data_IF_346428667884
#
_entry.id   IF_346428667884
#
_cell.length_a   1.000
_cell.length_b   1.000
_cell.length_c   1.000
_cell.angle_alpha   90.00
_cell.angle_beta   90.00
_cell.angle_gamma   90.00
#
_symmetry.space_group_name_H-M   'P 1'
#
loop_
_entity.id
_entity.type
_entity.pdbx_description
1 polymer ?
#
# COMPACT_ATOMS: atom_id res chain seq x y z
N UNK A 1 -10.69 3.86 32.55
CA UNK A 1 -11.24 3.35 31.26
C UNK A 1 -11.87 4.09 30.26
N UNK A 2 -11.15 4.51 29.21
CA UNK A 2 -11.91 4.81 28.53
C UNK A 2 -13.22 4.44 27.48
N UNK A 3 -14.11 5.17 27.72
CA UNK A 3 -14.80 4.35 27.20
C UNK A 3 -14.96 4.15 26.02
N UNK A 4 -15.38 3.24 25.00
CA UNK A 4 -15.84 3.47 23.83
C UNK A 4 -16.46 4.27 23.12
N UNK A 5 -16.48 5.41 22.29
CA UNK A 5 -17.72 6.25 21.63
C UNK A 5 -18.80 5.40 21.28
N UNK A 6 -20.19 6.49 22.02
CA UNK A 6 -20.70 5.31 21.40
C UNK A 6 -22.10 6.03 20.10
N UNK A 7 -21.29 7.16 19.61
CA UNK A 7 -21.39 7.51 18.17
C UNK A 7 -20.60 7.71 16.97
N UNK A 8 -20.88 6.10 16.58
CA UNK A 8 -19.83 6.52 14.99
C UNK A 8 -20.74 6.63 13.75
N UNK A 9 -20.31 8.24 13.91
CA UNK A 9 -20.64 8.58 12.61
C UNK A 9 -19.27 8.71 11.70
N UNK A 10 -19.39 6.96 11.40
CA UNK A 10 -17.92 6.65 10.59
C UNK A 10 -18.42 7.08 9.57
N UNK A 11 -17.39 7.14 8.54
CA UNK A 11 -18.03 6.39 6.95
C UNK A 11 -18.02 4.84 6.67
N UNK A 12 -18.97 4.46 6.51
CA UNK A 12 -19.24 3.28 6.74
C UNK A 12 -20.24 3.30 5.65
N UNK A 13 -19.48 2.56 4.41
CA UNK A 13 -19.67 2.74 2.89
C UNK A 13 -20.85 1.28 3.29
N UNK A 14 -21.77 1.27 4.61
CA UNK A 14 -22.43 0.44 4.64
C UNK A 14 -24.15 0.69 4.98
N UNK A 15 -24.71 0.49 4.35
CA UNK A 15 -26.46 0.87 4.60
C UNK A 15 -26.81 0.38 6.10
N UNK A 16 -27.45 1.97 6.47
CA UNK A 16 -27.93 2.21 7.92
C UNK A 16 -28.37 0.63 8.72
N UNK A 17 -29.17 0.09 8.22
CA UNK A 17 -29.67 -1.49 9.12
C UNK A 17 -28.64 -2.09 9.36
N UNK A 18 -27.16 -2.18 9.21
CA UNK A 18 -26.24 -2.93 9.54
C UNK A 18 -25.44 -2.02 10.77
N UNK A 19 -25.22 -0.91 11.21
CA UNK A 19 -24.41 0.06 12.08
C UNK A 19 -24.36 -0.22 13.12
N UNK A 20 -25.55 -0.95 14.08
CA UNK A 20 -25.71 -1.82 15.30
C UNK A 20 -24.88 -3.24 15.33
N UNK A 21 -25.13 -3.93 14.42
CA UNK A 21 -24.42 -5.02 14.56
C UNK A 21 -22.87 -4.90 14.40
N UNK A 22 -22.39 -3.46 13.36
CA UNK A 22 -21.03 -3.61 13.04
C UNK A 22 -20.27 -2.67 14.56
N UNK A 23 -20.66 -1.88 15.08
CA UNK A 23 -20.82 -1.30 16.45
C UNK A 23 -20.19 -2.49 17.05
N UNK A 24 -21.09 -3.00 17.72
CA UNK A 24 -21.20 -4.25 18.26
C UNK A 24 -20.51 -5.48 17.68
N UNK A 25 -19.69 -5.60 17.06
CA UNK A 25 -18.46 -6.01 16.41
C UNK A 25 -17.07 -5.57 17.20
N UNK A 26 -16.88 -4.39 16.46
CA UNK A 26 -15.86 -3.28 16.46
C UNK A 26 -15.87 -3.27 18.21
N UNK A 27 -16.67 -3.46 19.48
CA UNK A 27 -16.68 -3.50 20.55
C UNK A 27 -15.39 -4.48 21.12
N UNK A 28 -16.37 -5.65 20.47
CA UNK A 28 -15.15 -7.17 20.52
C UNK A 28 -13.99 -7.40 20.53
N UNK A 29 -13.23 -6.65 19.44
CA UNK A 29 -12.18 -5.97 19.23
C UNK A 29 -11.06 -6.06 20.30
N UNK A 30 -9.77 -6.46 20.42
CA UNK A 30 -8.44 -6.39 21.38
C UNK A 30 -8.17 -4.70 20.93
N UNK A 31 -9.04 -3.81 21.74
CA UNK A 31 -8.03 -2.34 21.44
C UNK A 31 -7.34 -2.00 22.19
N UNK A 32 -6.05 -1.84 22.00
CA UNK A 32 -4.83 -0.60 22.42
C UNK A 32 -5.11 1.26 22.44
N UNK A 33 -5.43 1.07 24.13
CA UNK A 33 -5.66 2.54 24.25
C UNK A 33 -4.91 3.26 24.83
N UNK A 34 -3.69 2.93 25.18
CA UNK A 34 -2.48 3.84 25.92
C UNK A 34 -2.01 4.59 24.79
N UNK A 35 -1.63 6.04 25.07
CA UNK A 35 -0.59 6.57 24.54
C UNK A 35 0.53 6.08 24.89
N UNK A 36 1.39 5.44 23.74
CA UNK A 36 2.40 4.61 23.68
C UNK A 36 3.06 4.17 22.27
N UNK A 37 4.83 3.58 22.32
CA UNK A 37 4.84 2.82 21.19
C UNK A 37 4.59 1.58 21.43
N UNK A 38 3.78 1.02 20.20
CA UNK A 38 3.53 -0.45 20.28
C UNK A 38 4.09 -0.75 18.38
N UNK A 39 5.58 -1.76 18.95
CA UNK A 39 5.94 -2.87 18.15
C UNK A 39 4.78 -3.07 17.08
N UNK A 40 4.83 -3.68 15.78
CA UNK A 40 4.34 -4.16 15.19
C UNK A 40 5.35 -5.09 13.72
N UNK A 41 4.73 -5.95 12.66
CA UNK A 41 5.24 -6.78 11.84
C UNK A 41 6.84 -7.37 12.38
N UNK A 42 6.34 -8.13 13.49
CA UNK A 42 7.56 -8.64 14.35
C UNK A 42 9.05 -8.04 14.50
N UNK A 43 8.68 -6.50 15.16
CA UNK A 43 9.27 -5.50 15.67
C UNK A 43 10.27 -4.91 14.45
N UNK A 44 9.60 -5.33 13.23
CA UNK A 44 10.32 -4.49 11.86
C UNK A 44 9.76 -2.79 11.60
N UNK A 45 8.84 -2.19 12.77
CA UNK A 45 8.02 -1.17 12.78
C UNK A 45 8.01 -0.96 13.91
N UNK A 46 7.26 0.60 14.22
CA UNK A 46 6.73 0.79 15.56
C UNK A 46 5.92 2.23 15.06
N UNK A 47 4.46 1.66 16.10
CA UNK A 47 3.91 2.70 15.78
C UNK A 47 3.66 3.67 17.06
N UNK A 48 3.94 5.09 17.50
CA UNK A 48 3.21 5.78 18.50
C UNK A 48 2.07 6.03 18.59
N UNK A 49 0.61 6.02 19.42
CA UNK A 49 -0.54 6.12 19.63
C UNK A 49 -0.36 7.08 20.49
N UNK A 50 -1.51 8.19 20.18
CA UNK A 50 -2.23 9.56 21.03
C UNK A 50 -3.23 8.70 21.93
N UNK A 51 -3.51 10.15 22.75
CA UNK A 51 -4.76 9.53 23.52
C UNK A 51 -6.15 9.50 22.95
N UNK A 52 -5.68 9.88 21.78
CA UNK A 52 -7.48 10.00 21.14
C UNK A 52 -7.34 8.96 19.98
N UNK A 53 -6.09 7.72 20.23
CA UNK A 53 -6.03 6.70 18.95
C UNK A 53 -6.68 5.33 19.48
N UNK A 54 -7.22 4.46 19.12
CA UNK A 54 -7.58 3.38 19.13
C UNK A 54 -6.86 2.05 18.07
N UNK A 55 -5.69 1.69 18.74
CA UNK A 55 -5.30 1.05 17.82
C UNK A 55 -5.37 -0.49 17.78
N UNK A 56 -5.21 -1.42 16.50
CA UNK A 56 -5.68 -2.97 16.03
C UNK A 56 -4.41 -3.30 15.68
N UNK A 57 -3.81 -4.70 16.14
CA UNK A 57 -2.57 -5.14 15.79
C UNK A 57 -2.39 -6.60 15.14
N UNK A 58 -2.33 -7.31 13.91
CA UNK A 58 -2.32 -8.14 13.53
C UNK A 58 -3.42 -9.03 13.19
N UNK A 59 -4.02 -9.73 13.52
CA UNK A 59 -5.68 -10.33 13.26
C UNK A 59 -6.23 -9.28 13.80
N UNK A 60 -6.14 -9.01 14.53
CA UNK A 60 -7.80 -7.45 15.17
C UNK A 60 -7.46 -6.49 13.79
N UNK A 61 -6.40 -6.62 13.18
CA UNK A 61 -6.46 -5.24 12.38
C UNK A 61 -7.23 -5.49 10.95
N UNK A 62 -6.97 -7.34 10.95
CA UNK A 62 -7.41 -7.88 9.86
C UNK A 62 -8.87 -8.12 10.28
N UNK A 63 -9.73 -8.40 11.10
CA UNK A 63 -10.96 -8.37 11.62
C UNK A 63 -11.70 -6.95 11.99
N UNK A 64 -10.82 -6.35 12.04
CA UNK A 64 -11.26 -4.84 11.96
C UNK A 64 -11.69 -4.13 9.99
N UNK A 65 -10.91 -4.79 9.35
CA UNK A 65 -11.16 -4.86 7.76
C UNK A 65 -11.59 -5.45 7.44
N UNK A 66 -12.27 -6.68 8.26
CA UNK A 66 -13.88 -7.29 7.70
C UNK A 66 -14.76 -6.98 7.94
N UNK A 67 -14.84 -6.05 8.73
CA UNK A 67 -15.82 -5.80 10.20
C UNK A 67 -16.29 -4.50 9.11
N UNK A 68 -15.12 -3.56 8.64
CA UNK A 68 -15.57 -2.48 7.73
C UNK A 68 -15.94 -2.44 6.85
N UNK A 69 -14.82 -3.20 5.92
CA UNK A 69 -14.75 -3.05 4.60
C UNK A 69 -15.23 -4.43 4.00
N UNK A 70 -15.82 -6.06 4.64
CA UNK A 70 -15.73 -7.12 4.14
C UNK A 70 -15.03 -7.65 3.19
N UNK A 71 -13.37 -6.98 3.29
CA UNK A 71 -12.79 -7.65 2.98
C UNK A 71 -11.98 -8.65 3.71
N UNK A 72 -12.24 -10.25 3.43
CA UNK A 72 -11.77 -11.49 3.96
C UNK A 72 -9.98 -11.57 3.66
N UNK A 73 -9.50 -11.58 2.92
CA UNK A 73 -8.26 -11.71 2.01
C UNK A 73 -7.46 -10.46 2.62
N UNK A 74 -7.32 -8.82 2.73
CA UNK A 74 -6.89 -8.26 3.07
C UNK A 74 -5.91 -8.29 4.56
N UNK A 75 -4.50 -8.44 4.96
CA UNK A 75 -4.47 -8.51 6.21
C UNK A 75 -3.38 -7.27 6.28
N UNK A 76 -3.71 -6.20 6.97
CA UNK A 76 -2.76 -5.08 7.79
C UNK A 76 -2.19 -5.73 8.57
N UNK A 77 -1.15 -4.88 8.81
CA UNK A 77 -0.19 -4.98 10.24
C UNK A 77 -0.83 -4.25 11.81
N UNK A 78 -1.86 -3.45 10.96
CA UNK A 78 -2.23 -2.15 12.26
C UNK A 78 -3.36 -1.89 11.87
N UNK A 79 -4.18 -1.25 12.89
CA UNK A 79 -5.09 -0.36 12.08
C UNK A 79 -5.76 0.95 13.35
N UNK A 80 -5.17 1.72 12.98
CA UNK A 80 -5.81 3.07 14.25
C UNK A 80 -7.15 3.42 13.50
N UNK A 81 -8.22 3.76 14.65
CA UNK A 81 -9.34 4.46 14.93
C UNK A 81 -9.05 5.61 15.56
N UNK A 82 -8.91 7.17 14.79
CA UNK A 82 -8.86 8.18 15.78
C UNK A 82 -10.24 8.76 15.82
N UNK A 83 -10.21 9.31 17.08
CA UNK A 83 -11.93 9.63 17.80
C UNK A 83 -11.28 11.55 18.17
N UNK A 84 -12.41 12.28 17.62
CA UNK A 84 -12.48 13.44 18.39
C UNK A 84 -13.78 13.84 18.97
N UNK A 85 -13.72 13.69 20.52
CA UNK A 85 -14.63 13.99 20.98
C UNK A 85 -15.80 12.56 20.87
N UNK A 86 -17.25 12.95 19.86
CA UNK A 86 -17.86 11.41 20.38
C UNK A 86 -17.38 10.83 18.71
N UNK A 87 -16.97 11.68 18.07
CA UNK A 87 -17.00 11.09 16.55
C UNK A 87 -15.45 10.80 16.31
N UNK A 88 -15.58 9.55 15.15
CA UNK A 88 -14.56 9.15 14.56
C UNK A 88 -14.23 10.54 13.79
N UNK A 89 -12.72 10.92 14.20
CA UNK A 89 -12.05 11.80 12.80
C UNK A 89 -11.86 11.37 11.60
N UNK A 90 -10.52 9.86 11.65
CA UNK A 90 -10.15 9.28 10.76
C UNK A 90 -9.84 7.81 10.67
N UNK A 91 -9.58 7.46 9.85
CA UNK A 91 -8.66 6.08 10.33
C UNK A 91 -7.58 5.92 9.69
N UNK A 92 -6.76 4.86 9.80
CA UNK A 92 -5.32 4.79 9.31
C UNK A 92 -5.35 3.06 9.21
N UNK A 93 -4.43 3.16 8.31
CA UNK A 93 -4.43 1.34 7.92
C UNK A 93 -2.68 1.30 7.59
N UNK A 94 -2.01 0.83 8.25
CA UNK A 94 -0.41 -0.22 8.14
C UNK A 94 -0.45 -1.36 7.50
N UNK A 95 -0.07 -1.63 6.24
CA UNK A 95 0.33 -2.99 5.39
C UNK A 95 1.91 -2.59 5.49
N UNK A 96 2.90 -3.75 6.34
CA UNK A 96 3.77 -3.71 5.24
C UNK A 96 4.08 -4.75 4.61
N UNK A 97 4.75 -4.57 3.10
CA UNK A 97 5.23 -5.29 2.05
C UNK A 97 6.68 -5.62 1.67
N UNK A 98 6.78 -7.07 2.34
CA UNK A 98 8.20 -7.33 1.66
C UNK A 98 8.61 -8.04 0.22
N UNK A 99 8.94 -6.79 -0.30
CA UNK A 99 8.97 -7.22 -1.88
C UNK A 99 10.40 -6.94 -2.49
N UNK A 100 11.25 -6.77 -1.49
CA UNK A 100 12.23 -6.21 -1.96
C UNK A 100 12.89 -5.02 -2.03
N UNK A 101 14.27 -4.31 -2.02
CA UNK A 101 14.23 -2.67 -2.09
C UNK A 101 13.73 -1.81 -3.39
N UNK A 102 13.15 -1.07 -3.40
CA UNK A 102 12.60 -0.57 -4.47
C UNK A 102 13.45 0.78 -4.63
N UNK A 103 13.97 0.73 -6.16
CA UNK A 103 14.65 1.57 -6.74
C UNK A 103 13.58 3.14 -6.57
N UNK A 104 14.34 4.33 -6.91
CA UNK A 104 13.25 5.42 -7.32
C UNK A 104 13.92 6.10 -8.63
N UNK A 105 14.18 5.23 -9.15
CA UNK A 105 14.75 5.73 -10.84
C UNK A 105 13.73 5.64 -11.90
N UNK A 106 12.85 4.92 -11.58
CA UNK A 106 11.82 5.08 -12.35
C UNK A 106 10.04 5.51 -12.42
N UNK A 107 10.40 6.80 -11.30
CA UNK A 107 9.49 7.63 -10.77
C UNK A 107 9.15 8.11 -12.03
N UNK A 108 9.67 9.09 -12.86
CA UNK A 108 9.48 10.49 -13.59
C UNK A 108 8.71 8.74 -15.07
N UNK A 109 9.21 8.00 -15.01
CA UNK A 109 8.74 6.98 -16.42
C UNK A 109 7.55 6.50 -16.41
N UNK A 110 6.76 6.22 -15.38
CA UNK A 110 5.80 5.52 -15.32
C UNK A 110 4.28 6.52 -14.53
N UNK A 111 5.05 7.25 -14.30
CA UNK A 111 3.36 8.32 -13.94
C UNK A 111 2.77 9.09 -14.64
N UNK A 112 1.65 8.66 -15.06
CA UNK A 112 0.85 9.03 -15.78
C UNK A 112 -0.31 9.58 -15.30
N UNK A 113 -0.58 11.01 -14.52
CA UNK A 113 -1.77 11.12 -13.52
C UNK A 113 -2.97 11.19 -14.31
N UNK A 114 -3.21 11.46 -15.46
CA UNK A 114 -4.62 11.44 -16.32
C UNK A 114 -4.97 10.43 -16.42
N UNK A 115 -3.84 9.29 -17.02
CA UNK A 115 -4.09 7.77 -17.15
C UNK A 115 -4.62 7.27 -15.93
N UNK A 116 -3.46 7.86 -14.95
CA UNK A 116 -3.96 6.77 -13.72
C UNK A 116 -5.19 7.30 -13.11
N UNK A 117 -5.64 8.48 -12.88
CA UNK A 117 -7.04 8.81 -12.48
C UNK A 117 -8.20 7.97 -13.31
N UNK A 118 -7.95 8.00 -14.47
CA UNK A 118 -9.11 7.10 -15.47
C UNK A 118 -9.13 5.67 -15.28
N UNK A 119 -8.12 5.21 -15.47
CA UNK A 119 -7.74 3.40 -14.36
C UNK A 119 -8.31 3.36 -13.16
N UNK A 120 -8.11 4.27 -12.08
CA UNK A 120 -8.75 4.59 -10.62
C UNK A 120 -9.98 4.24 -10.90
N UNK A 121 -10.80 4.98 -11.46
CA UNK A 121 -12.49 5.24 -11.99
C UNK A 121 -13.17 4.17 -12.42
N UNK A 122 -11.94 3.47 -13.21
CA UNK A 122 -12.42 2.36 -13.90
C UNK A 122 -12.84 1.23 -12.82
N UNK A 123 -11.08 1.08 -12.22
CA UNK A 123 -11.65 0.08 -11.51
C UNK A 123 -12.01 -0.01 -10.32
N UNK A 124 -12.67 1.27 -9.66
CA UNK A 124 -13.56 1.51 -8.54
C UNK A 124 -15.07 1.05 -9.20
N UNK A 125 -15.36 1.24 -10.37
CA UNK A 125 -16.43 0.48 -11.13
C UNK A 125 -16.90 -0.45 -11.11
N UNK A 126 -15.60 -0.97 -11.48
CA UNK A 126 -15.62 -2.67 -11.30
C UNK A 126 -15.47 -3.78 -10.34
N UNK A 127 -14.40 -2.89 -8.98
CA UNK A 127 -14.89 -2.91 -7.79
C UNK A 127 -16.35 -3.19 -7.36
N UNK A 128 -16.84 -1.97 -7.15
CA UNK A 128 -18.36 -1.95 -7.23
C UNK A 128 -19.53 -3.14 -7.52
N UNK A 129 -18.86 -3.96 -8.30
CA UNK A 129 -19.43 -4.70 -9.41
C UNK A 129 -19.39 -6.21 -8.23
N UNK A 130 -18.22 -6.03 -7.48
CA UNK A 130 -17.74 -7.66 -6.94
C UNK A 130 -18.23 -7.08 -4.87
N UNK A 131 -18.42 -5.99 -4.95
CA UNK A 131 -19.45 -5.34 -3.40
C UNK A 131 -20.17 -6.36 -3.36
N UNK A 132 -20.02 -7.31 -1.89
CA UNK A 132 -20.99 -7.49 -1.57
C UNK A 132 -22.78 -6.60 -1.20
N UNK A 133 -23.97 -7.95 -0.84
CA UNK A 133 -24.80 -6.88 -0.58
C UNK A 133 -24.55 -6.43 0.85
N UNK A 134 -24.93 -4.65 1.01
CA UNK A 134 -25.32 -4.28 2.64
C UNK A 134 -23.81 -3.11 2.46
N UNK A 135 -22.87 -2.91 1.14
CA UNK A 135 -22.14 -1.93 1.17
C UNK A 135 -22.31 -1.21 -0.15
N UNK A 136 -22.10 -0.18 0.40
CA UNK A 136 -22.76 0.81 -1.01
C UNK A 136 -21.53 1.10 -1.76
N UNK A 137 -21.99 1.53 -2.90
CA UNK A 137 -21.09 1.90 -4.26
C UNK A 137 -20.06 2.89 -3.78
N UNK A 138 -19.07 3.20 -4.20
CA UNK A 138 -17.80 4.02 -4.18
C UNK A 138 -17.45 4.74 -5.69
N UNK A 139 -17.43 6.25 -5.64
CA UNK A 139 -17.41 6.75 -6.56
C UNK A 139 -15.74 7.50 -6.66
N UNK A 140 -15.30 7.25 -7.98
CA UNK A 140 -14.24 8.71 -7.84
C UNK A 140 -14.41 9.71 -8.52
N UNK A 141 -14.07 11.29 -7.68
CA UNK A 141 -14.21 12.03 -8.47
C UNK A 141 -13.34 12.66 -9.24
N UNK A 142 -12.03 13.16 -8.15
CA UNK A 142 -10.86 13.88 -9.00
C UNK A 142 -9.43 13.15 -7.88
N UNK A 143 -8.11 13.72 -8.48
CA UNK A 143 -7.60 13.52 -7.49
C UNK A 143 -7.78 14.48 -6.18
N UNK A 144 -7.20 14.31 -4.81
CA UNK A 144 -7.25 15.56 -4.10
C UNK A 144 -5.74 15.87 -3.40
N UNK A 145 -5.10 14.98 -3.73
CA UNK A 145 -2.95 15.31 -4.32
C UNK A 145 -2.65 14.54 -5.11
N UNK A 146 -2.39 14.81 -6.43
CA UNK A 146 -1.62 14.30 -7.18
C UNK A 146 -0.17 12.97 -6.85
N UNK A 147 -0.15 12.08 -7.25
CA UNK A 147 0.90 11.34 -7.04
C UNK A 147 2.13 11.88 -6.93
N UNK A 148 3.14 11.92 -6.04
CA UNK A 148 4.56 13.07 -6.30
C UNK A 148 5.08 12.30 -4.90
N UNK A 149 6.62 11.98 -5.32
CA UNK A 149 7.60 11.69 -3.93
C UNK A 149 8.88 12.38 -3.68
N UNK A 150 8.55 12.32 -2.42
CA UNK A 150 9.22 13.21 -1.81
C UNK A 150 10.67 12.44 -1.20
N UNK A 151 11.81 12.89 -2.29
CA UNK A 151 13.03 11.70 -1.87
C UNK A 151 14.04 11.86 -0.52
N UNK A 152 13.80 13.29 0.47
CA UNK A 152 13.87 13.59 1.40
C UNK A 152 13.51 12.67 2.48
N UNK A 153 12.23 11.92 2.53
CA UNK A 153 12.03 11.22 3.48
C UNK A 153 11.55 9.98 2.45
N UNK A 154 11.86 9.34 1.79
CA UNK A 154 11.54 8.77 0.88
C UNK A 154 10.39 7.97 0.97
N UNK A 155 9.24 8.78 0.52
CA UNK A 155 8.33 8.00 0.78
C UNK A 155 7.10 8.87 -0.87
N UNK A 156 6.15 8.27 -1.01
CA UNK A 156 5.41 8.43 -2.20
C UNK A 156 3.85 8.80 -1.45
N UNK A 157 3.65 9.67 -2.11
CA UNK A 157 2.42 10.26 -1.54
C UNK A 157 1.21 10.50 -2.52
N UNK A 158 -0.11 10.07 -2.59
CA UNK A 158 -1.42 10.50 -3.43
C UNK A 158 -2.19 10.71 -2.52
N UNK A 159 -3.70 11.26 -3.32
CA UNK A 159 -5.12 10.98 -2.22
C UNK A 159 -6.24 11.34 -3.50
N UNK A 160 -7.22 10.63 -3.40
CA UNK A 160 -8.21 10.67 -4.15
C UNK A 160 -9.06 10.97 -3.03
N UNK A 161 -10.43 12.27 -4.14
CA UNK A 161 -11.39 12.39 -3.42
C UNK A 161 -12.65 11.89 -4.55
N UNK A 162 -13.64 10.99 -3.47
CA UNK A 162 -14.99 10.68 -3.75
C UNK A 162 -16.07 10.77 -2.80
N UNK A 163 -16.66 10.18 -3.46
CA UNK A 163 -17.83 9.95 -2.57
C UNK A 163 -18.55 8.35 -2.80
N UNK A 164 -20.11 8.27 -1.97
CA UNK A 164 -20.46 6.81 -1.46
C UNK A 164 -22.00 7.02 -2.22
N UNK A 165 -22.46 6.22 -2.79
CA UNK A 165 -24.04 6.28 -3.49
C UNK A 165 -24.97 6.75 -2.41
N UNK A 166 -24.11 7.33 -1.09
CA UNK A 166 -25.59 7.87 0.41
C UNK A 166 -24.68 9.64 -0.31
N UNK A 167 -24.10 10.11 -1.29
CA UNK A 167 -23.37 11.22 -1.34
C UNK A 167 -22.60 11.74 -0.06
N UNK A 168 -21.71 10.66 0.53
CA UNK A 168 -21.02 11.15 1.88
C UNK A 168 -19.46 10.99 1.16
N UNK A 169 -19.34 12.03 0.97
CA UNK A 169 -18.03 12.69 0.88
C UNK A 169 -16.51 12.43 1.34
N UNK A 170 -15.59 11.41 0.97
CA UNK A 170 -14.53 11.17 1.39
C UNK A 170 -12.92 11.92 0.88
N UNK A 171 -11.58 10.94 1.78
CA UNK A 171 -10.92 11.01 1.03
C UNK A 171 -10.18 10.36 1.25
N UNK A 172 -9.31 9.88 0.34
CA UNK A 172 -8.80 7.94 0.69
C UNK A 172 -7.14 9.00 -0.03
N UNK A 173 -6.08 9.57 1.26
CA UNK A 173 -4.89 9.44 1.26
C UNK A 173 -3.76 8.66 1.47
N UNK A 174 -3.04 8.05 0.29
CA UNK A 174 -1.71 7.02 0.48
C UNK A 174 -0.42 7.54 0.78
N UNK A 175 0.37 7.03 1.28
CA UNK A 175 1.47 7.53 1.37
C UNK A 175 2.17 5.46 1.45
N UNK A 176 3.30 5.76 0.65
CA UNK A 176 4.15 4.23 0.33
C UNK A 176 5.35 4.75 1.36
N UNK A 177 5.61 4.73 2.50
CA UNK A 177 7.06 4.87 3.04
C UNK A 177 8.08 3.91 2.87
N UNK A 178 9.15 3.71 2.11
CA UNK A 178 10.10 2.80 1.66
C UNK A 178 10.74 2.82 2.95
N UNK A 179 11.42 1.27 2.57
CA UNK A 179 11.81 0.61 3.98
C UNK A 179 13.25 -0.52 3.19
N UNK A 180 13.94 -0.89 3.77
CA UNK A 180 15.02 -1.69 3.35
C UNK A 180 14.84 -3.01 2.34
N UNK A 181 13.54 -3.71 2.87
CA UNK A 181 13.19 -4.51 2.69
C UNK A 181 11.47 -4.76 1.64
N UNK A 182 11.26 -3.41 1.12
CA UNK A 182 10.24 -3.04 0.41
C UNK A 182 9.27 -1.79 1.08
N UNK A 183 8.02 -1.58 1.15
CA UNK A 183 7.44 -0.78 1.92
C UNK A 183 6.42 -0.65 2.62
N UNK A 184 5.98 0.02 3.77
CA UNK A 184 4.82 0.13 3.94
C UNK A 184 4.15 1.07 3.58
N UNK A 185 2.41 0.92 3.15
CA UNK A 185 1.13 1.25 2.72
C UNK A 185 0.61 1.71 4.16
N UNK A 186 0.74 3.30 4.00
CA UNK A 186 -0.08 3.89 5.19
C UNK A 186 -1.74 4.65 4.02
N UNK A 187 -2.72 4.15 4.52
CA UNK A 187 -3.83 4.59 4.33
C UNK A 187 -4.67 5.00 5.02
N UNK A 188 -4.29 6.56 4.81
CA UNK A 188 -5.14 7.00 5.45
C UNK A 188 -6.84 7.99 4.74
N UNK A 189 -8.17 7.45 5.97
CA UNK A 189 -9.76 7.93 5.54
C UNK A 189 -9.90 8.66 6.22
N UNK A 190 -10.84 9.61 5.59
CA UNK A 190 -10.96 10.90 6.42
C UNK A 190 -11.76 11.92 5.61
N UNK A 191 -12.33 12.84 6.50
CA UNK A 191 -13.29 13.93 5.49
C UNK A 191 -12.54 14.74 4.80
N UNK A 192 -13.31 15.30 3.56
CA UNK A 192 -12.39 16.41 3.01
C UNK A 192 -11.81 17.77 3.88
N UNK A 193 -12.79 17.96 4.99
CA UNK A 193 -12.35 19.12 5.93
C UNK A 193 -11.48 18.72 6.28
N UNK A 194 -10.82 17.49 6.72
CA UNK A 194 -9.72 17.06 7.50
C UNK A 194 -8.52 17.37 6.86
N UNK A 195 -8.77 17.24 5.86
CA UNK A 195 -7.81 17.23 4.33
C UNK A 195 -7.06 18.61 3.87
N UNK A 196 -5.60 18.46 3.78
CA UNK A 196 -5.20 19.60 3.31
C UNK A 196 -4.42 19.60 2.12
N UNK A 197 -3.78 18.24 2.62
CA UNK A 197 -2.95 17.75 1.41
C UNK A 197 -2.31 16.53 1.59
N UNK A 198 -1.75 15.53 1.16
CA UNK A 198 -1.55 14.01 1.68
C UNK A 198 -0.35 14.10 1.93
N UNK A 199 0.93 14.92 1.86
CA UNK A 199 1.58 14.99 2.89
C UNK A 199 1.73 15.49 3.96
N UNK A 200 0.47 16.73 4.23
CA UNK A 200 0.20 17.47 5.16
C UNK A 200 -0.82 16.51 6.54
N UNK A 201 -1.37 15.61 5.82
CA UNK A 201 -2.71 15.05 6.85
C UNK A 201 -2.12 13.89 7.17
N UNK A 202 -1.04 12.92 6.46
CA UNK A 202 0.00 12.05 6.42
C UNK A 202 0.76 11.90 7.22
N UNK A 203 1.47 13.42 7.28
CA UNK A 203 2.53 13.89 8.28
C UNK A 203 3.03 13.31 9.52
N UNK A 204 1.75 13.93 10.61
CA UNK A 204 1.97 13.60 11.95
C UNK A 204 1.51 11.96 12.04
N UNK A 205 1.16 11.36 11.20
CA UNK A 205 1.12 9.81 11.22
C UNK A 205 2.33 9.50 10.73
N UNK A 206 2.82 10.11 9.80
CA UNK A 206 4.35 9.45 9.32
C UNK A 206 5.41 9.51 10.32
N UNK A 207 4.86 10.61 11.63
CA UNK A 207 6.11 11.28 12.62
C UNK A 207 5.89 10.41 13.97
N UNK A 208 4.54 9.70 13.39
CA UNK A 208 4.17 8.26 14.82
C UNK A 208 4.30 7.21 14.27
N UNK A 209 5.27 7.03 12.94
CA UNK A 209 5.52 5.25 11.98
C UNK A 209 7.31 5.49 12.04
N UNK A 210 8.07 4.77 12.29
CA UNK A 210 9.54 4.42 12.33
C UNK A 210 9.48 2.63 12.17
N UNK A 211 10.26 2.98 11.05
CA UNK A 211 11.22 1.68 10.74
C UNK A 211 11.74 1.52 11.99
N UNK A 212 12.06 0.03 12.54
CA UNK A 212 13.06 -0.19 13.52
C UNK A 212 14.56 -0.34 12.65
N UNK A 213 15.54 0.09 13.37
CA UNK A 213 16.90 -0.30 13.10
C UNK A 213 17.39 -1.43 12.03
N UNK A 214 17.99 -1.40 10.97
CA UNK A 214 17.89 -2.12 10.07
C UNK A 214 16.66 -2.37 9.34
N UNK A 215 15.70 -1.48 9.25
CA UNK A 215 14.56 -1.87 8.51
C UNK A 215 14.82 -0.57 8.17
N UNK A 216 15.20 0.38 7.82
CA UNK A 216 15.29 1.91 7.21
C UNK A 216 15.81 1.81 6.35
N UNK A 217 15.14 2.70 4.96
CA UNK A 217 15.52 2.60 3.76
C UNK A 217 17.30 2.99 2.98
N UNK A 218 17.54 3.68 4.24
CA UNK A 218 18.99 3.53 3.71
C UNK A 218 20.09 2.60 4.75
N UNK A 219 19.55 1.49 5.27
CA UNK A 219 19.90 0.55 5.55
C UNK A 219 20.41 -0.94 4.76
N UNK A 220 19.93 -0.15 3.45
CA UNK A 220 20.09 -1.10 2.20
C UNK A 220 21.57 -1.64 1.92
N UNK A 221 21.67 -3.00 1.31
CA UNK A 221 23.44 -3.55 1.80
C UNK A 221 22.99 -4.07 0.19
N UNK A 222 23.84 -3.20 -0.57
CA UNK A 222 23.94 -3.62 -2.50
C UNK A 222 24.77 -4.68 -2.23
N UNK A 223 24.21 -5.68 -2.93
CA UNK A 223 24.47 -7.44 -3.29
C UNK A 223 24.33 -8.33 -2.09
N UNK A 224 23.42 -7.84 -1.10
CA UNK A 224 22.96 -8.66 0.20
C UNK A 224 21.86 -9.04 0.09
N UNK A 225 20.80 -7.75 -0.30
CA UNK A 225 19.64 -7.18 0.33
C UNK A 225 18.71 -7.69 -1.47
N UNK A 226 17.65 -8.09 -1.32
CA UNK A 226 17.33 -8.25 -2.21
C UNK A 226 16.49 -7.14 -2.80
N UNK A 227 16.45 -6.85 -4.61
CA UNK A 227 15.82 -5.43 -4.97
C UNK A 227 14.69 -6.17 -5.46
N UNK A 228 13.67 -5.38 -5.39
CA UNK A 228 12.38 -5.73 -5.83
C UNK A 228 12.00 -5.90 -7.43
N UNK A 229 11.33 -6.31 -7.70
CA UNK A 229 11.13 -6.79 -9.58
C UNK A 229 10.54 -5.47 -9.99
N UNK A 230 10.69 -4.38 -9.59
CA UNK A 230 9.95 -2.97 -10.51
C UNK A 230 10.30 -2.07 -9.27
N UNK A 231 10.75 -0.70 -9.93
CA UNK A 231 10.94 0.26 -9.45
C UNK A 231 9.38 1.24 -8.58
N UNK A 232 9.64 2.30 -7.61
CA UNK A 232 8.43 2.84 -7.34
C UNK A 232 7.38 3.50 -7.92
N UNK A 233 8.00 3.59 -9.53
CA UNK A 233 7.07 4.51 -10.36
C UNK A 233 6.40 2.85 -10.99
N UNK A 234 6.65 2.21 -11.10
CA UNK A 234 5.58 1.09 -11.28
C UNK A 234 4.90 0.44 -10.28
N UNK A 235 5.45 0.06 -9.42
CA UNK A 235 4.70 -0.33 -8.19
C UNK A 235 3.25 0.55 -7.91
N UNK A 236 3.76 2.14 -7.77
CA UNK A 236 2.41 3.13 -7.61
C UNK A 236 1.49 2.84 -8.15
N UNK A 237 1.81 2.76 -9.65
CA UNK A 237 0.73 2.86 -10.78
C UNK A 237 0.01 1.61 -10.36
N UNK A 238 0.41 0.65 -10.19
CA UNK A 238 0.33 -0.68 -9.90
C UNK A 238 -1.05 -0.58 -8.61
N UNK A 239 -0.66 -0.16 -7.71
CA UNK A 239 -1.44 -0.16 -6.22
C UNK A 239 -2.52 0.96 -6.39
N UNK A 240 -2.31 1.90 -7.68
CA UNK A 240 -3.16 3.20 -7.62
C UNK A 240 -4.12 2.26 -8.32
N UNK A 241 -4.60 1.70 -9.63
CA UNK A 241 -5.21 1.61 -10.64
C UNK A 241 -5.73 -0.08 -10.63
N UNK A 242 -4.30 -1.11 -9.86
CA UNK A 242 -4.67 -2.20 -10.36
C UNK A 242 -4.26 -3.22 -11.30
N UNK A 243 -3.79 -2.46 -12.47
CA UNK A 243 -2.85 -1.90 -13.36
C UNK A 243 -1.46 -2.57 -13.73
N UNK A 244 -0.83 -3.33 -14.00
CA UNK A 244 0.20 -3.49 -14.40
C UNK A 244 1.06 -1.76 -15.22
N UNK A 245 1.64 -0.96 -15.00
CA UNK A 245 2.48 0.17 -15.80
C UNK A 245 3.08 -0.79 -16.74
N UNK A 246 2.92 0.30 -18.42
CA UNK A 246 2.61 -0.29 -19.61
C UNK A 246 4.19 -0.65 -19.83
N UNK A 247 5.12 0.36 -19.46
CA UNK A 247 6.47 0.30 -19.62
C UNK A 247 7.32 -0.76 -18.77
N UNK A 248 6.60 -1.25 -17.46
CA UNK A 248 6.92 -2.28 -16.37
C UNK A 248 6.86 -3.68 -16.60
N UNK A 249 5.14 -3.93 -17.55
CA UNK A 249 5.16 -5.59 -18.19
C UNK A 249 6.33 -5.36 -19.62
N UNK A 250 6.98 -4.63 -19.92
CA UNK A 250 8.05 -4.90 -20.94
C UNK A 250 9.33 -5.43 -20.37
N UNK A 251 9.87 -4.95 -18.95
CA UNK A 251 10.67 -4.89 -18.36
C UNK A 251 10.58 -6.19 -17.18
N UNK A 252 9.34 -6.67 -16.63
CA UNK A 252 9.24 -7.41 -15.95
C UNK A 252 9.04 -8.66 -17.03
N UNK A 253 8.51 -8.88 -18.25
CA UNK A 253 8.52 -9.36 -18.71
C UNK A 253 10.17 -10.08 -19.24
N UNK A 254 10.97 -8.78 -19.95
CA UNK A 254 12.73 -9.30 -20.38
C UNK A 254 13.34 -9.96 -19.06
N UNK A 255 12.85 -9.64 -17.85
CA UNK A 255 13.36 -10.48 -16.83
C UNK A 255 12.68 -11.74 -16.61
N UNK A 256 11.82 -12.09 -17.06
CA UNK A 256 11.18 -13.65 -16.64
C UNK A 256 11.89 -14.38 -17.83
N UNK A 257 12.00 -13.43 -19.24
CA UNK A 257 12.28 -14.40 -20.43
C UNK A 257 13.94 -14.55 -20.01
N UNK A 258 14.98 -13.57 -19.75
CA UNK A 258 15.94 -13.42 -19.02
C UNK A 258 16.16 -15.26 -18.39
N UNK A 259 15.56 -14.98 -17.17
CA UNK A 259 15.78 -16.27 -16.05
C UNK A 259 15.52 -17.28 -16.54
N UNK A 260 14.52 -17.56 -17.60
CA UNK A 260 13.72 -18.74 -18.36
C UNK A 260 14.75 -19.26 -19.77
N UNK A 261 15.35 -17.95 -20.31
CA UNK A 261 16.15 -18.42 -21.89
C UNK A 261 17.63 -18.16 -21.70
N UNK A 262 17.83 -17.85 -20.24
CA UNK A 262 19.45 -17.74 -20.58
C UNK A 262 19.93 -18.90 -20.65
N UNK A 263 19.74 -20.07 -20.50
CA UNK A 263 20.82 -21.34 -20.85
C UNK A 263 20.04 -21.39 -22.38
N UNK A 264 19.01 -21.05 -23.18
CA UNK A 264 18.96 -21.31 -24.71
C UNK A 264 20.21 -20.01 -25.51
N UNK A 265 19.94 -18.93 -24.70
CA UNK A 265 21.06 -17.95 -25.61
C UNK A 265 22.20 -18.42 -25.15
N UNK A 266 22.64 -19.41 -24.07
CA UNK A 266 24.31 -19.57 -23.96
C UNK A 266 24.21 -20.88 -24.49
N UNK A 267 23.40 -21.39 -25.12
CA UNK A 267 23.48 -22.62 -25.86
C UNK A 267 24.67 -23.13 -27.46
N UNK A 268 24.12 -21.97 -27.78
CA UNK A 268 24.99 -21.79 -29.54
C UNK A 268 26.40 -21.23 -28.82
N UNK A 269 26.82 -20.94 -27.96
CA UNK A 269 28.13 -20.28 -27.71
C UNK A 269 28.63 -21.78 -27.16
N UNK A 270 27.99 -22.16 -26.41
CA UNK A 270 28.93 -23.76 -25.61
C UNK A 270 29.44 -24.63 -27.37
N UNK A 271 28.27 -24.83 -28.23
CA UNK A 271 28.52 -25.92 -28.82
C UNK A 271 29.06 -25.37 -30.04
N UNK A 272 29.33 -23.64 -30.20
CA UNK A 272 29.92 -23.29 -31.12
C UNK A 272 31.20 -23.33 -31.12
N UNK A 273 31.64 -22.93 -29.05
CA UNK A 273 32.86 -23.15 -28.84
C UNK A 273 33.72 -24.68 -29.54
N UNK A 274 32.66 -26.03 -29.05
CA UNK A 274 33.30 -27.49 -29.62
C UNK A 274 33.31 -27.30 -30.97
N UNK A 275 32.78 -27.00 -31.93
CA UNK A 275 32.94 -26.85 -33.12
C UNK A 275 34.31 -26.10 -33.56
N UNK A 276 34.31 -25.26 -33.36
CA UNK A 276 35.96 -24.20 -33.52
C UNK A 276 36.74 -24.97 -32.64
N UNK A 277 36.84 -25.06 -31.55
CA UNK A 277 38.14 -26.22 -31.22
C UNK A 277 38.07 -27.59 -32.41
N UNK A 278 37.23 -28.69 -32.37
CA UNK A 278 37.32 -29.35 -33.29
C UNK A 278 37.86 -29.19 -34.72
N UNK A 279 37.75 -27.97 -35.34
CA UNK A 279 38.15 -27.27 -36.23
C UNK A 279 40.09 -27.13 -36.16
N UNK A 280 39.97 -26.52 -35.35
CA UNK A 280 41.59 -26.25 -34.75
C UNK A 280 42.27 -27.19 -34.61
N UNK A 281 41.51 -28.65 -34.39
CA UNK A 281 42.56 -29.79 -33.85
C UNK A 281 42.64 -30.39 -35.00
N UNK A 282 42.01 -30.69 -36.12
CA UNK A 282 41.92 -30.80 -37.37
C UNK A 282 42.86 -30.55 -38.63
N UNK A 283 43.66 -29.24 -38.04
CA UNK A 283 44.17 -28.50 -39.00
C UNK A 283 45.91 -28.50 -38.75
N UNK A 284 46.32 -29.22 -37.46
CA UNK A 284 47.69 -29.90 -36.69
C UNK A 284 48.31 -31.63 -37.42
N UNK A 285 47.49 -31.95 -38.61
CA UNK A 285 47.94 -33.34 -38.76
C UNK A 285 48.81 -33.49 -40.37
#
# INVERSE_FOLDING_TARGET
MKSFPLIFAIFLTQASANQEEIITKLQTLDWKKEATAYAIADDKATITTSENDFLVIGEQASEYMFIMQGHKNYKPDAAILRVQGPEVDSQVIYTINEIGYLTQDDWGENIDKDQMLKDIIEGTIETNKQRGEGYLDLFVDSWAQEPFLNKKNNTVYWAIAGHDAGDNKFINAKALKLGREGYTEILWIGSPEQFTSSETALEPILANYDYSEGFQYADYIPGQDSVAAAGVGALVYKLATGKAAAKAGILAAAAIFAKKFWLIIFLPFVYGWKWIKKKLTKNKE
#
